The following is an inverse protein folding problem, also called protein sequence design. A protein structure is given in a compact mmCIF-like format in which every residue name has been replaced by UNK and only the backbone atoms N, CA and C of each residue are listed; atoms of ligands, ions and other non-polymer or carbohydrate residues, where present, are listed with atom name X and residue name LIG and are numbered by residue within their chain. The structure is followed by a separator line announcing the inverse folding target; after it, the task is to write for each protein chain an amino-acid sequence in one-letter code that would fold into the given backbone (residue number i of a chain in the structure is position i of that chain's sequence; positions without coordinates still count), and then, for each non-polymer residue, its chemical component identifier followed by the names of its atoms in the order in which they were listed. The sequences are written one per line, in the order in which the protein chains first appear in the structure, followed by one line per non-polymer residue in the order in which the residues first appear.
data_IF_755119711740
#
_entry.id   IF_755119711740
#
_cell.length_a   1.000
_cell.length_b   1.000
_cell.length_c   1.000
_cell.angle_alpha   90.00
_cell.angle_beta   90.00
_cell.angle_gamma   90.00
#
_symmetry.space_group_name_H-M   'P 1'
#
loop_
_entity.id
_entity.type
_entity.pdbx_description
1 polymer ?
#
# COMPACT_ATOMS: atom_id res chain seq x y z
N UNK A 1 14.22 -12.19 7.51
CA UNK A 1 13.35 -11.14 7.99
C UNK A 1 12.23 -10.31 6.56
N UNK A 2 10.95 -10.10 7.15
CA UNK A 2 10.19 -9.12 6.69
C UNK A 2 10.07 -7.86 7.09
N UNK A 3 10.16 -6.27 6.55
CA UNK A 3 10.30 -5.74 7.05
C UNK A 3 9.17 -4.78 6.23
N UNK A 4 7.55 -4.35 7.18
CA UNK A 4 6.49 -3.30 6.48
C UNK A 4 7.20 -1.63 6.43
N UNK A 5 7.07 -1.06 5.98
CA UNK A 5 7.71 0.63 5.76
C UNK A 5 5.85 1.02 5.85
N UNK A 6 5.50 1.95 6.64
CA UNK A 6 4.68 2.64 6.36
C UNK A 6 4.62 4.10 6.15
N UNK A 7 3.91 5.05 5.39
CA UNK A 7 3.98 6.31 5.35
C UNK A 7 2.62 6.51 5.08
N UNK A 8 2.31 7.34 6.37
CA UNK A 8 0.71 7.51 6.86
C UNK A 8 0.55 8.95 6.78
N UNK A 9 0.16 9.97 5.32
CA UNK A 9 -0.70 11.47 5.39
C UNK A 9 -1.49 10.92 5.89
N UNK A 10 -2.20 12.47 5.81
CA UNK A 10 -3.17 12.54 6.85
C UNK A 10 -4.83 12.51 6.15
N UNK A 11 -4.75 11.93 4.52
CA UNK A 11 -5.79 11.05 3.70
C UNK A 11 -5.16 10.02 2.72
N UNK A 12 -3.85 9.35 2.78
CA UNK A 12 -3.15 8.41 2.58
C UNK A 12 -2.31 7.41 3.36
N UNK A 13 -1.96 6.21 3.25
CA UNK A 13 -1.03 5.07 3.64
C UNK A 13 -0.58 4.66 2.46
N UNK A 14 1.05 4.99 2.32
CA UNK A 14 2.21 4.58 1.31
C UNK A 14 2.75 3.30 2.03
N UNK A 15 2.85 2.24 1.26
CA UNK A 15 3.36 1.08 2.33
C UNK A 15 4.61 0.45 1.49
N UNK A 16 5.27 -0.27 2.53
CA UNK A 16 6.53 -1.36 1.76
C UNK A 16 6.89 -2.61 1.87
N UNK A 17 6.22 -3.27 1.54
CA UNK A 17 6.89 -4.86 2.15
C UNK A 17 8.96 -5.39 1.52
N UNK A 18 9.18 -5.37 2.67
CA UNK A 18 10.82 -5.38 2.07
C UNK A 18 11.00 -6.79 2.45
N UNK A 19 11.92 -7.75 1.73
CA UNK A 19 12.55 -8.67 2.26
C UNK A 19 14.23 -8.30 2.64
N UNK A 20 14.23 -8.58 3.73
CA UNK A 20 16.15 -7.80 4.30
C UNK A 20 16.61 -8.67 3.95
N UNK A 21 16.74 -10.12 3.72
CA UNK A 21 17.76 -11.36 2.93
C UNK A 21 18.10 -10.91 1.87
N UNK A 22 17.13 -10.33 0.73
CA UNK A 22 17.52 -10.59 -0.33
C UNK A 22 18.09 -8.82 -1.03
N UNK A 23 17.73 -8.13 0.20
CA UNK A 23 17.58 -6.21 -0.41
C UNK A 23 16.60 -5.91 -0.91
N UNK A 24 15.81 -6.97 -1.33
CA UNK A 24 14.39 -7.05 -2.78
C UNK A 24 13.28 -5.81 -1.31
N UNK A 25 12.09 -5.28 -2.23
CA UNK A 25 11.00 -4.72 -2.27
C UNK A 25 10.00 -5.56 -2.82
N UNK A 26 9.35 -6.96 -2.02
CA UNK A 26 8.54 -7.82 -2.72
C UNK A 26 6.90 -7.49 -2.71
N UNK A 27 6.63 -6.25 -2.01
CA UNK A 27 4.95 -5.60 -2.37
C UNK A 27 5.42 -4.13 -2.54
N UNK A 28 4.33 -3.05 -2.70
CA UNK A 28 4.44 -1.49 -2.53
C UNK A 28 2.81 -1.74 -2.43
N UNK A 29 2.26 -0.38 -2.36
CA UNK A 29 0.90 0.06 -2.66
C UNK A 29 0.80 1.39 -1.91
N UNK A 30 -0.09 1.85 -2.15
CA UNK A 30 -0.90 2.94 -1.41
C UNK A 30 -2.65 2.92 -1.40
N UNK A 31 -2.78 3.01 -0.22
CA UNK A 31 -4.20 3.82 0.22
C UNK A 31 -4.82 5.07 -0.27
N UNK A 32 -5.66 5.30 -0.86
CA UNK A 32 -5.90 6.77 -1.21
C UNK A 32 -6.75 7.28 -0.41
N UNK A 33 -7.54 8.70 -0.35
CA UNK A 33 -8.61 9.25 0.15
C UNK A 33 -9.06 8.95 1.20
N UNK A 34 -8.31 8.25 2.38
CA UNK A 34 -8.83 8.05 3.42
C UNK A 34 -9.95 8.76 4.24
N UNK A 35 -10.96 8.56 4.60
CA UNK A 35 -11.94 9.32 5.79
C UNK A 35 -12.27 10.41 4.37
N UNK A 36 -12.43 10.56 3.30
CA UNK A 36 -12.69 11.88 2.06
C UNK A 36 -13.80 11.05 1.50
N UNK A 37 -14.02 10.11 1.05
CA UNK A 37 -14.81 9.13 0.08
C UNK A 37 -14.19 8.92 -1.17
N UNK A 38 -14.64 7.70 -1.84
CA UNK A 38 -14.50 7.18 -3.06
C UNK A 38 -12.57 6.73 -3.07
N UNK A 39 -12.16 6.32 -1.43
CA UNK A 39 -11.30 5.68 -1.49
C UNK A 39 -11.08 4.84 -2.19
N UNK A 40 -9.42 4.09 -2.92
CA UNK A 40 -9.09 2.84 -3.47
C UNK A 40 -7.89 2.30 -2.49
N UNK A 41 -7.71 1.09 -3.00
CA UNK A 41 -5.83 0.27 -2.83
C UNK A 41 -5.61 0.50 -4.36
N UNK A 42 -3.98 0.47 -4.03
CA UNK A 42 -3.75 0.41 -5.38
C UNK A 42 -2.20 -0.84 -4.95
N UNK A 43 -1.89 -1.88 -5.47
CA UNK A 43 -1.34 -2.83 -4.81
C UNK A 43 -0.49 -3.39 -5.66
N UNK A 44 1.15 -3.20 -5.83
CA UNK A 44 2.01 -3.83 -6.60
C UNK A 44 3.15 -4.95 -6.45
N UNK A 45 3.04 -5.92 -6.74
CA UNK A 45 3.51 -6.85 -6.68
C UNK A 45 4.89 -7.36 -8.30
N UNK A 46 6.26 -7.60 -7.69
CA UNK A 46 6.76 -7.65 -8.78
C UNK A 46 6.26 -8.97 -9.39
N UNK A 47 6.65 -9.36 -10.91
CA UNK A 47 5.72 -9.69 -11.96
C UNK A 47 4.31 -10.62 -11.63
N UNK A 48 3.85 -9.94 -10.99
CA UNK A 48 2.31 -9.72 -11.05
C UNK A 48 1.72 -8.24 -11.75
N UNK A 49 -0.36 -8.53 -12.46
CA UNK A 49 -0.74 -7.15 -12.45
C UNK A 49 -1.06 -6.64 -11.16
N UNK A 50 -0.82 -5.09 -11.91
CA UNK A 50 -1.30 -4.36 -10.60
C UNK A 50 -3.04 -4.66 -9.95
N UNK A 51 -3.19 -5.09 -8.80
CA UNK A 51 -4.05 -4.74 -8.18
C UNK A 51 -4.83 -3.70 -7.59
N UNK A 52 -5.81 -3.12 -8.19
CA UNK A 52 -6.27 -1.88 -7.74
C UNK A 52 -8.00 -2.26 -7.51
N UNK A 53 -8.49 -2.02 -6.14
CA UNK A 53 -9.85 -2.25 -6.02
C UNK A 53 -10.41 -1.05 -5.04
N UNK A 54 -11.56 -0.70 -5.23
CA UNK A 54 -12.32 0.49 -4.70
C UNK A 54 -13.36 -0.04 -3.67
N UNK A 55 -12.90 1.02 -2.26
CA UNK A 55 -13.04 0.40 -1.21
C UNK A 55 -13.48 1.50 -0.24
N UNK A 56 -14.56 2.10 0.82
CA UNK A 56 -14.60 2.91 1.50
C UNK A 56 -13.43 2.86 2.94
N UNK A 57 -12.89 3.94 2.68
CA UNK A 57 -11.87 4.17 4.27
C UNK A 57 -12.73 5.17 5.00
N UNK A 58 -13.50 5.00 5.82
CA UNK A 58 -13.91 5.93 6.62
C UNK A 58 -13.05 6.43 7.16
N UNK A 59 -11.60 6.01 7.91
CA UNK A 59 -11.03 5.92 9.11
C UNK A 59 -9.84 5.40 8.81
N UNK A 60 -8.50 5.39 9.49
CA UNK A 60 -7.14 4.82 9.08
C UNK A 60 -6.94 4.05 9.81
#
# INVERSE_FOLDING_TARGET
MKILALNCGSSSVKYQLYYWEEHKVIAKGIVERVGIGDSFIVHEVPGRDTYRDEYECHDH
#
